data_IF_303901926519
#
_entry.id   IF_303901926519
#
_cell.length_a   1.000
_cell.length_b   1.000
_cell.length_c   1.000
_cell.angle_alpha   90.00
_cell.angle_beta   90.00
_cell.angle_gamma   90.00
#
_symmetry.space_group_name_H-M   'P 1'
#
loop_
_entity.id
_entity.type
_entity.pdbx_description
1 polymer ?
#
# COMPACT_ATOMS: atom_id res chain seq x y z
N UNK A 1 -26.36 14.85 2.09
CA UNK A 1 -25.01 13.59 1.79
C UNK A 1 -24.01 13.87 2.74
N UNK A 2 -23.81 12.60 3.62
CA UNK A 2 -22.35 12.89 4.91
C UNK A 2 -21.12 13.09 3.97
N UNK A 3 -20.60 13.40 3.50
CA UNK A 3 -19.28 13.48 3.31
C UNK A 3 -18.26 12.65 3.55
N UNK A 4 -18.18 11.41 2.95
CA UNK A 4 -17.03 10.59 3.09
C UNK A 4 -15.85 11.13 3.25
N UNK A 5 -15.27 11.44 4.39
CA UNK A 5 -14.04 11.96 4.36
C UNK A 5 -12.83 11.04 3.70
N UNK A 6 -12.14 11.94 2.63
CA UNK A 6 -11.53 10.59 1.77
C UNK A 6 -9.90 11.14 2.78
N UNK A 7 -9.65 12.22 3.64
CA UNK A 7 -8.20 12.42 4.14
C UNK A 7 -8.61 11.33 5.36
N UNK A 8 -9.64 11.35 5.91
CA UNK A 8 -9.89 10.08 6.88
C UNK A 8 -9.52 8.54 6.26
N UNK A 9 -10.06 8.23 5.20
CA UNK A 9 -9.96 7.24 4.74
C UNK A 9 -8.59 6.89 4.25
N UNK A 10 -7.99 7.71 3.87
CA UNK A 10 -6.34 7.86 3.54
C UNK A 10 -5.40 7.60 4.82
N UNK A 11 -5.63 8.64 5.82
CA UNK A 11 -5.20 7.75 6.86
C UNK A 11 -5.59 6.55 7.49
N UNK A 12 -6.52 6.27 7.42
CA UNK A 12 -6.78 4.83 7.69
C UNK A 12 -6.15 3.47 7.06
N UNK A 13 -6.77 3.87 6.07
CA UNK A 13 -5.14 3.34 4.84
C UNK A 13 -3.76 2.89 5.11
N UNK A 14 -3.72 4.74 5.12
CA UNK A 14 -1.91 4.66 5.18
C UNK A 14 -1.26 4.81 6.51
N UNK A 15 -1.67 5.13 7.03
CA UNK A 15 -1.03 5.29 8.60
C UNK A 15 -1.53 3.52 9.55
N UNK A 16 -2.96 3.98 10.18
CA UNK A 16 -3.49 2.65 10.69
C UNK A 16 -3.29 1.22 9.79
N UNK A 17 -3.28 1.28 8.58
CA UNK A 17 -2.72 0.03 8.22
C UNK A 17 -4.00 -1.08 8.27
N UNK A 18 -5.12 -0.49 8.40
CA UNK A 18 -6.43 -1.30 8.54
C UNK A 18 -7.21 -1.70 6.96
N UNK A 19 -7.24 -3.35 7.06
CA UNK A 19 -8.04 -3.22 5.54
C UNK A 19 -9.45 -2.80 5.24
N UNK A 20 -9.85 -2.85 4.16
CA UNK A 20 -10.95 -2.46 3.23
C UNK A 20 -12.45 -3.00 4.06
N UNK A 21 -11.55 -4.26 4.61
CA UNK A 21 -12.86 -5.02 5.52
C UNK A 21 -13.53 -4.34 6.97
N UNK A 22 -12.23 -3.86 7.36
CA UNK A 22 -12.04 -3.14 8.90
C UNK A 22 -12.91 -1.56 8.65
N UNK A 23 -12.28 -0.76 7.72
CA UNK A 23 -12.67 0.42 7.07
C UNK A 23 -14.63 0.00 7.21
N UNK A 24 -14.60 -0.90 6.64
CA UNK A 24 -16.21 -1.02 6.13
C UNK A 24 -16.66 -1.10 7.18
N UNK A 25 -16.57 -1.85 8.58
CA UNK A 25 -17.09 -2.10 9.66
C UNK A 25 -16.98 -0.67 10.71
N UNK A 26 -16.33 -0.51 10.43
CA UNK A 26 -15.99 0.88 11.13
C UNK A 26 -16.71 2.32 10.49
N UNK A 27 -16.69 2.24 9.10
CA UNK A 27 -18.03 3.00 8.82
C UNK A 27 -19.14 2.61 8.70
N UNK A 28 -19.70 1.37 9.12
CA UNK A 28 -20.83 1.19 9.41
C UNK A 28 -21.08 1.34 10.74
N UNK A 29 -20.34 1.27 11.78
CA UNK A 29 -20.32 1.28 13.06
C UNK A 29 -20.78 2.93 13.42
N UNK A 30 -20.16 4.02 12.43
CA UNK A 30 -20.23 5.32 12.51
C UNK A 30 -21.06 5.88 11.88
N UNK A 31 -22.33 5.00 10.71
CA UNK A 31 -23.46 6.00 10.32
C UNK A 31 -24.51 4.33 10.20
N UNK A 32 -25.26 4.75 11.72
CA UNK A 32 -26.29 3.73 11.84
C UNK A 32 -27.08 3.90 11.19
N UNK A 33 -27.90 4.91 10.61
CA UNK A 33 -28.58 5.78 9.67
C UNK A 33 -28.53 5.81 8.06
N UNK A 34 -27.48 5.68 7.12
CA UNK A 34 -27.30 5.13 6.03
C UNK A 34 -26.53 3.77 5.95
N UNK A 35 -26.79 2.87 4.58
CA UNK A 35 -26.54 1.95 4.58
C UNK A 35 -24.64 1.64 4.94
N UNK A 36 -24.09 1.99 5.29
CA UNK A 36 -22.74 1.67 5.27
C UNK A 36 -22.36 1.88 3.80
N UNK A 37 -20.84 1.67 3.66
CA UNK A 37 -19.84 1.53 2.77
C UNK A 37 -19.89 0.17 2.91
N UNK A 38 -19.77 -0.57 1.93
CA UNK A 38 -19.48 -1.88 1.73
C UNK A 38 -18.06 -2.32 1.29
N UNK A 39 -17.86 -3.11 1.49
CA UNK A 39 -16.12 -3.12 1.26
C UNK A 39 -15.84 -2.88 -0.13
N UNK A 40 -16.79 -3.59 -1.13
CA UNK A 40 -16.96 -3.51 -2.34
C UNK A 40 -17.02 -1.64 -2.73
N UNK A 41 -17.33 -0.94 -2.43
CA UNK A 41 -17.45 0.22 -2.35
C UNK A 41 -16.60 0.86 -2.08
N UNK A 42 -16.09 0.57 -0.31
CA UNK A 42 -14.53 0.80 -0.20
C UNK A 42 -13.58 0.37 -1.46
N UNK A 43 -13.49 0.07 -1.62
CA UNK A 43 -12.32 -0.72 -2.78
C UNK A 43 -12.68 0.08 -3.61
N UNK A 44 -13.72 0.32 -4.27
CA UNK A 44 -14.23 0.83 -5.82
C UNK A 44 -13.47 2.65 -5.12
N UNK A 45 -13.65 3.04 -4.06
CA UNK A 45 -13.96 4.04 -3.56
C UNK A 45 -11.91 4.58 -3.63
N UNK A 46 -11.51 3.61 -3.03
CA UNK A 46 -10.03 3.30 -2.37
C UNK A 46 -8.98 3.44 -4.42
N UNK A 47 -9.54 2.35 -4.92
CA UNK A 47 -9.49 2.67 -6.32
C UNK A 47 -9.52 3.95 -7.19
N UNK A 48 -10.63 4.69 -7.46
CA UNK A 48 -10.69 5.61 -7.89
C UNK A 48 -10.21 7.27 -7.66
N UNK A 49 -9.34 6.60 -6.11
CA UNK A 49 -8.91 7.83 -5.16
C UNK A 49 -7.71 7.18 -5.40
N UNK A 50 -7.15 6.44 -5.95
CA UNK A 50 -5.74 6.33 -6.07
C UNK A 50 -4.86 5.41 -4.68
N UNK A 51 -5.93 5.94 -3.59
CA UNK A 51 -5.52 5.10 -2.06
C UNK A 51 -5.49 3.62 -1.92
N UNK A 52 -3.72 3.37 -2.06
CA UNK A 52 -3.59 2.26 -1.83
C UNK A 52 -2.92 1.81 -0.86
N UNK A 53 -2.96 1.04 -0.26
CA UNK A 53 -2.31 0.01 0.88
C UNK A 53 -0.67 0.07 0.62
N UNK A 54 -0.32 0.16 -0.87
CA UNK A 54 1.30 0.11 -1.27
C UNK A 54 1.64 1.43 -0.98
N UNK A 55 3.09 1.68 -0.74
CA UNK A 55 3.80 2.82 -0.81
C UNK A 55 3.65 2.94 -2.15
N UNK A 56 2.70 4.29 -2.33
CA UNK A 56 2.74 4.92 -3.46
C UNK A 56 3.92 5.54 -4.32
N UNK A 57 5.20 4.77 -4.60
CA UNK A 57 6.62 5.13 -4.76
C UNK A 57 6.39 4.67 -6.07
N UNK A 58 6.34 6.29 -6.59
CA UNK A 58 7.27 5.61 -8.12
C UNK A 58 8.20 5.01 -8.57
N UNK A 59 7.72 4.52 -9.95
CA UNK A 59 8.40 3.36 -10.21
C UNK A 59 10.01 3.72 -10.24
N UNK A 60 11.11 5.28 -10.48
CA UNK A 60 11.74 5.49 -10.36
C UNK A 60 12.13 5.43 -8.88
N UNK A 61 11.39 6.32 -7.58
CA UNK A 61 11.55 6.31 -6.51
C UNK A 61 11.69 4.52 -5.74
N UNK A 62 11.27 3.83 -6.42
CA UNK A 62 11.15 2.05 -6.10
C UNK A 62 12.70 1.54 -6.71
N UNK A 63 12.96 1.58 -7.75
CA UNK A 63 14.21 1.25 -8.22
C UNK A 63 15.32 2.04 -7.47
N UNK A 64 15.17 3.20 -6.79
CA UNK A 64 16.46 4.06 -6.11
C UNK A 64 16.32 3.29 -4.97
N UNK A 65 14.95 3.22 -4.04
CA UNK A 65 14.97 2.58 -2.61
C UNK A 65 15.88 0.89 -2.46
N UNK A 66 15.02 0.12 -4.02
CA UNK A 66 15.37 -1.09 -4.04
C UNK A 66 16.66 -1.27 -4.37
N UNK A 67 17.81 -0.23 -4.97
CA UNK A 67 19.23 -0.09 -5.32
C UNK A 67 19.97 -0.18 -4.08
N UNK A 68 19.50 0.84 -3.00
CA UNK A 68 19.68 1.39 -1.76
C UNK A 68 19.53 0.18 -0.79
N UNK A 69 18.84 -0.60 -1.00
CA UNK A 69 18.72 -1.57 0.03
C UNK A 69 19.36 -2.69 -0.44
N UNK A 70 19.85 -3.06 -1.80
CA UNK A 70 20.89 -4.47 -2.27
C UNK A 70 22.09 -3.91 -2.14
N UNK A 71 22.38 -2.44 -1.92
CA UNK A 71 24.04 -2.12 -1.99
C UNK A 71 24.25 -2.22 -0.05
N UNK A 72 23.20 -1.98 1.19
CA UNK A 72 22.98 -2.52 2.75
C UNK A 72 23.05 -3.73 2.61
N UNK A 73 22.48 -4.55 2.01
CA UNK A 73 22.05 -6.33 2.51
C UNK A 73 23.16 -7.35 1.41
N UNK A 74 23.46 -6.53 0.23
CA UNK A 74 24.20 -7.06 -1.09
C UNK A 74 23.12 -7.91 -1.62
N UNK A 75 24.18 -8.35 -2.76
CA UNK A 75 22.95 -8.82 -4.42
C UNK A 75 22.43 -9.72 -4.03
N UNK A 76 23.06 -10.65 -2.72
CA UNK A 76 22.15 -12.26 -2.38
C UNK A 76 21.17 -12.47 -2.23
N UNK A 77 20.62 -11.35 -1.48
CA UNK A 77 19.15 -11.06 -0.88
C UNK A 77 18.29 -10.91 -2.13
N UNK A 78 17.29 -12.14 -2.41
CA UNK A 78 16.40 -12.26 -3.02
C UNK A 78 15.07 -11.18 -2.85
N UNK A 79 14.20 -11.59 -4.22
CA UNK A 79 12.79 -10.72 -3.74
C UNK A 79 12.32 -10.42 -2.83
N UNK A 80 11.67 -11.84 -1.96
CA UNK A 80 10.74 -11.94 -1.01
C UNK A 80 12.04 -11.58 0.09
N UNK A 81 13.27 -11.68 0.10
CA UNK A 81 13.90 -10.74 1.50
C UNK A 81 13.85 -9.88 1.50
N UNK A 82 13.67 -8.95 0.62
CA UNK A 82 13.90 -7.70 0.07
C UNK A 82 12.48 -6.74 0.22
N UNK A 83 10.99 -8.03 -0.17
CA UNK A 83 10.26 -7.53 0.02
C UNK A 83 10.09 -7.71 1.89
N UNK A 84 10.47 -8.57 2.61
CA UNK A 84 10.80 -8.29 4.41
C UNK A 84 11.45 -7.40 4.47
N UNK A 85 12.92 -6.91 4.15
CA UNK A 85 13.44 -5.66 4.71
C UNK A 85 12.47 -4.76 4.51
N UNK A 86 11.82 -4.10 3.20
CA UNK A 86 10.97 -3.17 3.08
C UNK A 86 9.52 -3.10 4.40
N UNK A 87 9.10 -4.17 4.32
CA UNK A 87 8.00 -4.58 5.39
C UNK A 87 8.50 -4.05 6.65
N UNK A 88 10.23 -4.21 6.81
CA UNK A 88 10.64 -4.00 8.37
C UNK A 88 10.65 -2.10 8.23
N UNK A 89 11.33 -1.25 7.45
CA UNK A 89 11.32 0.01 6.96
C UNK A 89 9.82 0.38 7.02
N UNK A 90 8.98 -0.48 6.93
CA UNK A 90 7.50 0.08 7.17
C UNK A 90 6.84 0.62 5.56
N UNK A 91 7.97 -0.06 4.51
CA UNK A 91 7.93 0.34 2.82
C UNK A 91 6.51 -0.81 2.62
N UNK A 92 5.39 -0.93 2.28
CA UNK A 92 4.83 -2.36 1.76
C UNK A 92 4.72 -2.40 0.22
N UNK A 93 5.97 -3.12 -0.25
CA UNK A 93 6.29 -3.34 -1.74
C UNK A 93 6.19 -5.08 -1.92
N UNK A 94 5.23 -5.42 -3.45
CA UNK A 94 5.17 -6.50 -4.02
C UNK A 94 6.65 -7.11 -4.09
N UNK A 95 7.06 -8.61 -4.06
CA UNK A 95 8.11 -8.88 -4.92
C UNK A 95 7.67 -9.23 -6.37
N UNK A 96 6.67 -9.10 -6.99
CA UNK A 96 6.61 -8.56 -8.16
C UNK A 96 7.38 -7.21 -9.12
N UNK A 97 6.45 -6.15 -8.05
CA UNK A 97 7.25 -4.54 -8.21
C UNK A 97 8.55 -4.69 -8.19
N UNK A 98 9.28 -4.96 -6.89
CA UNK A 98 10.70 -5.32 -6.84
C UNK A 98 10.76 -6.17 -8.24
N UNK A 99 10.59 -6.96 -8.86
CA UNK A 99 10.86 -7.94 -9.97
C UNK A 99 10.70 -6.92 -10.92
N UNK A 100 10.23 -6.25 -11.37
CA UNK A 100 9.48 -5.27 -12.57
C UNK A 100 10.58 -3.59 -12.27
N UNK A 101 11.36 -3.22 -11.27
CA UNK A 101 12.32 -2.39 -10.71
C UNK A 101 13.47 -3.38 -11.22
N UNK A 102 13.80 -3.80 -10.43
CA UNK A 102 15.56 -4.60 -10.46
C UNK A 102 15.87 -5.47 -11.69
N UNK A 103 14.84 -5.76 -12.77
CA UNK A 103 15.49 -6.75 -14.03
C UNK A 103 15.72 -5.70 -15.58
N UNK A 104 16.26 -4.69 -14.82
CA UNK A 104 16.80 -3.71 -15.81
C UNK A 104 18.35 -3.73 -15.78
N UNK A 105 19.49 -4.20 -14.91
CA UNK A 105 20.69 -4.04 -15.06
C UNK A 105 21.30 -5.55 -15.90
N UNK A 106 21.38 -5.98 -16.88
CA UNK A 106 22.49 -6.53 -17.19
C UNK A 106 23.36 -6.67 -16.68
N UNK A 107 23.86 -7.89 -15.98
CA UNK A 107 25.25 -7.97 -15.69
C UNK A 107 25.53 -9.81 -16.46
#
# INVERSE_FOLDING_TARGET
>A
MAAIDEEWIRRQVMVERKTHHEISEILKCHLPFNRGLSERSVRQFCENHGIHYWSGLDRRALASATREAVQKVGPTWGRKMLEGYFRAEGVNICSKRIGSSCWRNPI
#
